data_IF_806285523099
#
_entry.id   IF_806285523099
#
_cell.length_a   1.000
_cell.length_b   1.000
_cell.length_c   1.000
_cell.angle_alpha   90.00
_cell.angle_beta   90.00
_cell.angle_gamma   90.00
#
_symmetry.space_group_name_H-M   'P 1'
#
loop_
_entity.id
_entity.type
_entity.pdbx_description
1 polymer ?
#
# COMPACT_ATOMS: atom_id res chain seq x y z
N UNK A 1 -3.52 24.91 41.97
CA UNK A 1 -2.62 23.85 41.84
C UNK A 1 -2.76 23.06 40.98
N UNK A 2 -2.52 23.00 39.86
CA UNK A 2 -2.54 21.98 38.90
C UNK A 2 -1.30 21.94 38.57
N UNK A 3 -0.58 21.00 38.36
CA UNK A 3 0.47 20.59 37.81
C UNK A 3 1.16 19.88 36.60
N UNK A 4 0.90 20.60 35.49
CA UNK A 4 1.35 20.02 34.33
C UNK A 4 2.10 19.35 34.04
N UNK A 5 1.60 17.94 33.79
CA UNK A 5 2.51 16.76 33.39
C UNK A 5 3.56 17.23 32.62
N UNK A 6 4.41 17.61 32.78
CA UNK A 6 5.16 17.60 31.00
C UNK A 6 5.80 16.37 30.31
N UNK A 7 5.55 16.75 29.21
CA UNK A 7 5.82 15.36 28.42
C UNK A 7 7.26 15.36 28.60
N UNK A 8 7.90 14.15 29.12
CA UNK A 8 9.37 13.88 29.12
C UNK A 8 9.78 13.31 27.75
N UNK A 9 10.12 14.46 26.93
CA UNK A 9 11.32 13.76 25.46
C UNK A 9 12.39 13.31 25.71
N UNK A 10 12.52 12.30 25.90
CA UNK A 10 14.08 11.62 25.75
C UNK A 10 14.65 12.10 24.29
N UNK A 11 15.11 13.21 24.44
CA UNK A 11 16.12 13.53 23.43
C UNK A 11 17.68 12.99 23.52
N UNK A 12 17.84 11.40 23.23
CA UNK A 12 19.28 10.74 23.39
C UNK A 12 19.99 11.30 22.23
N UNK A 13 20.66 12.34 22.78
CA UNK A 13 21.91 13.26 21.56
C UNK A 13 22.83 12.04 22.17
N UNK A 14 23.18 11.18 21.40
CA UNK A 14 24.54 10.84 21.17
C UNK A 14 24.51 10.11 19.43
N UNK A 15 25.42 10.55 18.93
CA UNK A 15 26.04 10.71 17.23
C UNK A 15 26.12 9.48 16.87
N UNK A 16 25.30 8.69 16.73
CA UNK A 16 25.62 7.60 15.83
C UNK A 16 24.14 7.91 14.88
N UNK A 17 24.74 8.24 13.79
CA UNK A 17 23.72 8.41 12.59
C UNK A 17 23.52 6.85 12.38
N UNK A 18 21.81 6.32 12.89
CA UNK A 18 20.92 5.08 12.95
C UNK A 18 20.66 5.14 11.17
N UNK A 19 21.29 4.85 10.49
CA UNK A 19 20.52 4.45 8.97
C UNK A 19 19.53 3.30 9.38
N UNK A 20 18.70 3.43 9.68
CA UNK A 20 17.47 2.67 10.28
C UNK A 20 17.34 1.81 8.56
N UNK A 21 18.24 0.39 8.61
CA UNK A 21 17.56 -0.25 7.16
C UNK A 21 16.17 -0.62 6.68
N UNK A 22 15.87 -0.45 6.09
CA UNK A 22 14.54 -1.12 5.72
C UNK A 22 13.94 -2.24 6.41
N UNK A 23 14.95 -2.95 6.06
CA UNK A 23 14.21 -4.02 7.72
C UNK A 23 14.09 -3.88 9.28
N UNK A 24 14.61 -2.89 9.52
CA UNK A 24 14.56 -2.44 10.81
C UNK A 24 12.87 -1.59 10.98
N UNK A 25 13.03 -0.85 10.17
CA UNK A 25 11.69 -0.55 9.64
C UNK A 25 10.73 -0.86 9.67
N UNK A 26 10.34 -2.19 8.92
CA UNK A 26 9.35 -3.18 8.91
C UNK A 26 9.46 -3.83 10.24
N UNK A 27 10.57 -4.21 10.98
CA UNK A 27 10.10 -4.79 12.15
C UNK A 27 9.42 -3.99 13.26
N UNK A 28 10.34 -2.59 13.16
CA UNK A 28 9.51 -1.56 13.84
C UNK A 28 8.03 -1.29 13.72
N UNK A 29 7.78 -1.53 12.27
CA UNK A 29 6.22 -1.19 12.57
C UNK A 29 5.46 -2.44 12.75
N UNK A 30 5.80 -3.44 12.38
CA UNK A 30 5.28 -5.01 13.46
C UNK A 30 5.20 -4.71 14.81
N UNK A 31 6.56 -4.56 15.80
CA UNK A 31 6.65 -4.70 16.98
C UNK A 31 5.08 -3.14 17.58
N UNK A 32 5.36 -2.30 16.79
CA UNK A 32 4.25 -1.10 17.10
C UNK A 32 2.69 -1.46 16.78
N UNK A 33 2.72 -2.70 16.09
CA UNK A 33 1.18 -3.22 15.81
C UNK A 33 0.63 -3.96 16.88
N UNK A 34 1.97 -4.51 17.18
CA UNK A 34 1.72 -5.87 18.60
C UNK A 34 1.22 -5.26 19.81
N UNK A 35 1.86 -4.39 20.05
CA UNK A 35 1.19 -3.18 21.65
C UNK A 35 -0.10 -2.94 21.59
N UNK A 36 -1.13 -2.92 20.49
CA UNK A 36 -2.57 -2.68 21.17
C UNK A 36 -3.25 -4.52 20.99
N UNK A 37 -3.82 -4.29 22.39
CA UNK A 37 -3.99 -6.10 22.22
C UNK A 37 -5.62 -6.44 22.14
N UNK A 38 -5.46 -6.30 20.93
CA UNK A 38 -7.34 -6.34 20.57
C UNK A 38 -7.66 -7.38 19.07
N UNK A 39 -5.98 -7.34 18.58
CA UNK A 39 -6.09 -8.49 17.23
C UNK A 39 -5.38 -8.84 16.61
N UNK A 40 -5.25 -10.06 17.46
CA UNK A 40 -4.67 -11.08 17.01
C UNK A 40 -4.74 -12.18 15.58
N UNK A 41 -5.95 -12.27 15.33
CA UNK A 41 -6.57 -13.06 14.57
C UNK A 41 -6.52 -12.54 12.91
N UNK A 42 -6.32 -11.34 12.73
CA UNK A 42 -6.87 -10.23 11.21
C UNK A 42 -5.17 -10.04 11.07
N UNK A 43 -4.32 -9.23 11.99
CA UNK A 43 -3.06 -9.39 11.86
C UNK A 43 -2.33 -10.41 11.12
N UNK A 44 -2.50 -11.62 12.10
CA UNK A 44 -1.73 -13.34 11.76
C UNK A 44 -1.64 -13.48 10.05
N UNK A 45 -2.69 -13.37 9.35
CA UNK A 45 -3.05 -13.56 7.76
C UNK A 45 -2.69 -12.51 7.16
N UNK A 46 -1.52 -11.05 7.47
CA UNK A 46 -1.62 -9.89 6.57
C UNK A 46 0.01 -10.48 5.97
N UNK A 47 0.33 -10.44 4.64
CA UNK A 47 1.35 -10.95 3.98
C UNK A 47 2.50 -10.53 4.53
N UNK A 48 2.76 -9.15 5.49
CA UNK A 48 3.79 -8.64 6.21
C UNK A 48 4.45 -9.60 7.21
N UNK A 49 3.31 -10.29 8.02
CA UNK A 49 3.96 -11.31 9.41
C UNK A 49 4.57 -12.74 7.86
N UNK A 50 4.63 -12.85 7.01
CA UNK A 50 5.02 -14.05 6.41
C UNK A 50 6.50 -13.92 5.67
N UNK A 51 6.55 -12.40 5.51
CA UNK A 51 8.00 -11.73 4.81
C UNK A 51 8.40 -11.62 5.93
N UNK A 52 8.05 -11.26 7.12
CA UNK A 52 9.23 -11.58 8.11
C UNK A 52 9.61 -12.57 8.82
N UNK A 53 8.82 -13.63 8.55
CA UNK A 53 9.51 -15.05 9.10
C UNK A 53 10.57 -15.79 7.85
N UNK A 54 10.61 -14.94 6.82
CA UNK A 54 11.47 -15.44 5.79
C UNK A 54 12.55 -14.53 5.69
N UNK A 55 13.77 -15.29 5.88
CA UNK A 55 14.82 -14.54 6.22
C UNK A 55 15.10 -14.45 4.52
N UNK A 56 15.31 -15.05 3.27
CA UNK A 56 15.04 -14.99 2.03
C UNK A 56 14.54 -14.15 1.36
N UNK A 57 13.20 -13.64 2.22
CA UNK A 57 12.60 -12.58 0.97
C UNK A 57 13.19 -11.40 2.05
N UNK A 58 13.89 -10.93 3.31
CA UNK A 58 14.02 -9.87 3.92
C UNK A 58 15.32 -9.73 3.33
N UNK A 59 15.80 -10.47 2.63
CA UNK A 59 17.19 -10.33 1.83
C UNK A 59 16.97 -9.54 0.46
N UNK A 60 16.00 -9.94 0.26
CA UNK A 60 14.98 -9.13 -1.44
C UNK A 60 14.59 -8.05 -1.01
N UNK A 61 13.90 -7.76 0.33
CA UNK A 61 14.10 -6.61 0.78
C UNK A 61 14.75 -5.13 0.74
N UNK A 62 16.08 -6.16 0.69
CA UNK A 62 17.20 -5.11 1.39
C UNK A 62 17.45 -4.32 -0.07
N UNK A 63 17.37 -5.52 -1.43
CA UNK A 63 17.58 -5.09 -2.46
C UNK A 63 16.72 -4.16 -2.90
N UNK A 64 15.23 -4.01 -2.62
CA UNK A 64 14.68 -3.23 -3.04
C UNK A 64 14.81 -2.29 -4.08
N UNK A 65 15.76 -1.32 -2.95
CA UNK A 65 16.73 -0.16 -3.38
C UNK A 65 17.52 -0.58 -4.99
N UNK A 66 18.12 -1.52 -5.22
CA UNK A 66 19.35 -1.81 -6.21
C UNK A 66 18.53 -1.18 -7.32
N UNK A 67 20.08 -0.91 -8.29
CA UNK A 67 19.51 -0.26 -9.53
C UNK A 67 19.09 -0.99 -10.22
N UNK A 68 19.37 -2.65 -10.42
CA UNK A 68 19.41 -3.82 -11.08
C UNK A 68 18.16 -4.62 -10.36
N UNK A 69 17.30 -3.89 -9.67
CA UNK A 69 16.02 -4.89 -9.47
C UNK A 69 15.16 -5.01 -10.33
N UNK A 70 14.57 -6.71 -10.35
CA UNK A 70 14.03 -7.13 -11.12
C UNK A 70 12.49 -7.80 -10.03
N UNK A 71 11.52 -7.94 -10.94
CA UNK A 71 10.26 -8.17 -10.05
C UNK A 71 10.44 -9.98 -9.56
N UNK A 72 10.05 -10.07 -8.35
CA UNK A 72 10.49 -11.68 -7.93
C UNK A 72 8.64 -12.51 -8.63
N UNK A 73 7.43 -11.42 -8.34
CA UNK A 73 6.59 -12.13 -8.63
C UNK A 73 5.90 -11.72 -10.13
N UNK A 74 5.62 -10.53 -10.26
CA UNK A 74 5.35 -10.11 -11.40
C UNK A 74 6.06 -9.84 -12.69
N UNK A 75 5.71 -10.28 -13.69
CA UNK A 75 6.25 -10.08 -14.85
C UNK A 75 6.56 -8.89 -15.20
N UNK A 76 7.35 -8.49 -16.31
CA UNK A 76 7.54 -7.33 -16.72
C UNK A 76 6.82 -6.45 -16.95
N UNK A 77 5.49 -7.02 -17.93
CA UNK A 77 3.97 -6.20 -18.43
C UNK A 77 3.76 -6.02 -17.12
N UNK A 78 2.91 -7.04 -16.21
CA UNK A 78 2.42 -6.57 -15.38
C UNK A 78 3.36 -5.72 -14.16
N UNK A 79 4.25 -5.17 -14.08
CA UNK A 79 5.15 -4.83 -13.34
C UNK A 79 5.33 -3.10 -13.99
N UNK A 80 5.33 -3.31 -15.28
CA UNK A 80 5.11 -1.88 -15.81
C UNK A 80 3.66 -1.63 -15.93
N UNK A 81 2.37 -2.03 -15.98
CA UNK A 81 1.17 -1.36 -15.56
C UNK A 81 0.65 -1.15 -14.54
N UNK A 82 1.64 -2.17 -13.19
CA UNK A 82 1.30 -1.64 -11.59
C UNK A 82 2.05 0.00 -11.34
N UNK A 83 3.35 0.26 -12.04
CA UNK A 83 3.56 1.63 -12.14
C UNK A 83 3.06 2.55 -12.36
N UNK A 84 2.28 2.10 -13.78
CA UNK A 84 1.52 3.28 -14.73
C UNK A 84 0.53 3.64 -13.41
N UNK A 85 -0.26 2.59 -13.15
CA UNK A 85 -1.63 2.59 -12.28
C UNK A 85 -1.13 3.17 -11.34
N UNK A 86 0.01 2.93 -10.00
CA UNK A 86 0.08 3.16 -8.63
C UNK A 86 0.35 4.94 -8.83
N UNK A 87 1.05 5.11 -10.16
CA UNK A 87 1.44 6.46 -10.44
C UNK A 87 0.63 7.23 -10.43
N UNK A 88 -0.61 7.09 -11.20
CA UNK A 88 -2.03 7.31 -11.42
C UNK A 88 -2.76 7.52 -10.12
N UNK A 89 -3.12 6.36 -9.18
CA UNK A 89 -3.42 6.77 -8.31
C UNK A 89 -2.99 7.15 -6.94
N UNK A 90 -1.69 7.65 -6.59
CA UNK A 90 -0.89 8.08 -5.81
C UNK A 90 -0.26 8.70 -6.59
N UNK A 91 0.51 10.26 -6.83
CA UNK A 91 1.75 10.34 -7.15
C UNK A 91 2.56 10.35 -6.71
N UNK A 92 3.62 9.84 -7.09
CA UNK A 92 5.02 9.67 -6.28
C UNK A 92 5.45 7.94 -5.52
N UNK A 93 4.00 7.44 -6.21
CA UNK A 93 4.69 6.14 -5.99
C UNK A 93 5.70 5.58 -7.12
N UNK A 94 6.22 5.63 -7.98
CA UNK A 94 7.62 5.22 -8.73
C UNK A 94 8.50 5.51 -7.75
N UNK A 95 8.80 6.63 -7.10
CA UNK A 95 9.67 7.71 -6.32
C UNK A 95 9.78 6.52 -4.92
N UNK A 96 8.63 6.38 -4.51
CA UNK A 96 8.60 5.66 -3.30
C UNK A 96 8.56 3.99 -3.40
N UNK A 97 9.06 3.52 -5.30
CA UNK A 97 9.31 2.21 -5.37
C UNK A 97 8.31 1.21 -4.63
N UNK A 98 6.94 1.64 -4.49
CA UNK A 98 5.51 1.20 -4.61
C UNK A 98 5.35 -0.60 -5.13
N UNK A 99 5.86 -0.50 -6.50
CA UNK A 99 5.76 -1.55 -7.54
C UNK A 99 6.69 -2.97 -6.77
N UNK A 100 7.74 -2.63 -6.03
CA UNK A 100 8.33 -3.08 -5.77
C UNK A 100 8.50 -3.60 -4.68
N UNK A 101 7.81 -2.75 -3.65
CA UNK A 101 7.20 -3.21 -2.25
C UNK A 101 5.65 -4.01 -2.50
N UNK A 102 5.60 -3.98 -3.28
CA UNK A 102 3.57 -4.82 -3.90
C UNK A 102 4.36 -6.33 -4.42
N UNK A 103 5.06 -5.95 -5.27
CA UNK A 103 5.78 -7.37 -5.89
C UNK A 103 6.28 -8.37 -4.79
N UNK A 104 7.46 -7.66 -4.13
CA UNK A 104 7.95 -8.64 -2.85
C UNK A 104 6.73 -9.17 -1.72
N UNK A 105 5.72 -8.46 -1.25
CA UNK A 105 4.56 -8.63 -0.44
C UNK A 105 3.88 -10.05 -1.35
N UNK A 106 3.39 -9.60 -2.43
CA UNK A 106 2.52 -10.82 -3.01
C UNK A 106 3.66 -12.04 -3.32
N UNK A 107 4.83 -12.03 -3.44
CA UNK A 107 5.78 -13.29 -3.59
C UNK A 107 5.21 -13.90 -2.35
N UNK A 108 5.08 -13.45 -1.12
CA UNK A 108 4.96 -14.27 -0.12
C UNK A 108 3.32 -14.84 0.13
N UNK A 109 2.13 -14.08 -0.69
CA UNK A 109 0.95 -14.05 0.05
C UNK A 109 0.11 -14.84 -0.23
N UNK A 110 -1.06 -15.61 -0.01
CA UNK A 110 -1.86 -16.24 -0.27
C UNK A 110 -2.30 -16.53 -1.79
N UNK A 111 -2.56 -17.62 -2.38
CA UNK A 111 -2.93 -18.09 -3.80
C UNK A 111 -4.20 -16.68 -3.99
N UNK A 112 -4.70 -16.66 -3.60
CA UNK A 112 -6.04 -16.26 -3.78
C UNK A 112 -6.37 -14.68 -4.22
N UNK A 113 -4.93 -13.44 -2.68
CA UNK A 113 -4.64 -12.33 -3.11
C UNK A 113 -3.68 -12.01 -4.25
N UNK A 114 -3.26 -13.28 -4.70
CA UNK A 114 -2.33 -13.55 -6.28
C UNK A 114 -2.95 -13.02 -7.12
N UNK A 115 -3.73 -14.06 -7.50
CA UNK A 115 -4.92 -14.51 -8.41
C UNK A 115 -5.72 -12.71 -8.19
N UNK A 116 -6.48 -12.26 -7.56
CA UNK A 116 -7.15 -10.94 -7.52
C UNK A 116 -6.10 -9.61 -7.78
N UNK A 117 -5.33 -9.64 -7.40
CA UNK A 117 -4.00 -8.45 -8.04
C UNK A 117 -3.93 -8.80 -9.33
N UNK A 118 -3.50 -9.92 -9.68
CA UNK A 118 -3.04 -10.17 -11.54
C UNK A 118 -4.36 -9.84 -12.23
N UNK A 119 -5.60 -10.43 -11.30
CA UNK A 119 -7.02 -10.41 -12.25
C UNK A 119 -7.09 -8.59 -12.58
N UNK A 120 -7.06 -7.84 -11.51
CA UNK A 120 -7.57 -6.23 -11.22
C UNK A 120 -6.43 -5.84 -11.85
N UNK A 121 -4.97 -6.29 -12.26
CA UNK A 121 -4.05 -5.67 -13.01
C UNK A 121 -4.48 -5.83 -14.80
N UNK A 122 -5.19 -7.16 -14.87
CA UNK A 122 -5.11 -7.72 -16.53
C UNK A 122 -6.53 -7.22 -16.73
N UNK A 123 -8.10 -6.53 -15.84
CA UNK A 123 -9.12 -6.23 -15.91
C UNK A 123 -8.54 -4.26 -16.71
N UNK A 124 -7.78 -3.67 -16.30
CA UNK A 124 -7.12 -1.94 -16.82
C UNK A 124 -6.70 -2.42 -17.90
N UNK A 125 -5.45 -3.42 -18.26
CA UNK A 125 -5.06 -3.69 -19.32
C UNK A 125 -6.39 -3.97 -20.38
N UNK A 126 -6.96 -4.74 -20.28
CA UNK A 126 -8.44 -5.52 -21.09
C UNK A 126 -9.19 -4.02 -21.12
N UNK A 127 -9.42 -3.24 -20.70
CA UNK A 127 -10.08 -2.01 -20.87
C UNK A 127 -9.45 -0.81 -21.65
N UNK A 128 -8.28 -0.86 -21.37
CA UNK A 128 -7.12 -0.07 -21.94
C UNK A 128 -7.19 -0.28 -23.28
N UNK A 129 -6.70 -1.91 -23.87
CA UNK A 129 -6.61 -2.20 -25.22
C UNK A 129 -8.11 -2.13 -25.88
N UNK A 130 -9.40 -2.56 -25.15
CA UNK A 130 -10.56 -1.93 -26.04
C UNK A 130 -10.66 -0.93 -26.32
N UNK A 131 -10.68 0.04 -25.55
CA UNK A 131 -10.88 0.96 -25.40
C UNK A 131 -9.91 2.25 -26.30
N UNK A 132 -9.12 1.92 -26.15
CA UNK A 132 -7.77 3.08 -26.80
C UNK A 132 -6.64 2.10 -27.90
N UNK A 133 -6.97 0.99 -27.89
CA UNK A 133 -5.94 -0.28 -28.62
C UNK A 133 -4.55 -0.30 -28.20
N UNK A 134 -4.42 0.03 -27.09
CA UNK A 134 -2.54 0.20 -26.04
C UNK A 134 -2.68 0.10 -25.02
N UNK A 135 -1.35 -0.76 -24.40
CA UNK A 135 -1.62 -0.92 -23.26
C UNK A 135 -1.53 -0.27 -22.00
N UNK A 136 -2.03 0.01 -20.90
CA UNK A 136 -2.04 0.66 -19.81
C UNK A 136 -1.17 1.46 -19.75
N UNK A 137 0.30 1.44 -19.35
CA UNK A 137 1.46 2.30 -19.82
C UNK A 137 1.17 2.99 -20.90
N UNK A 138 1.14 2.58 -21.97
CA UNK A 138 1.20 3.61 -23.20
C UNK A 138 0.05 4.64 -23.38
N UNK A 139 -0.94 4.53 -22.45
CA UNK A 139 -1.97 5.97 -22.50
C UNK A 139 -1.65 7.11 -22.23
N UNK A 140 -1.88 7.84 -22.97
CA UNK A 140 -1.98 9.48 -22.27
C UNK A 140 -2.62 9.14 -21.32
N UNK A 141 -2.32 10.45 -20.07
CA UNK A 141 -2.72 10.94 -18.81
C UNK A 141 -4.04 10.98 -18.66
N UNK A 142 -4.52 12.00 -19.94
CA UNK A 142 -6.09 11.71 -20.38
C UNK A 142 -7.06 10.58 -20.21
N UNK A 143 -6.53 9.40 -20.83
CA UNK A 143 -7.06 8.46 -21.07
C UNK A 143 -6.60 7.70 -19.87
N UNK A 144 -5.76 7.75 -19.40
CA UNK A 144 -5.44 6.66 -17.57
C UNK A 144 -6.36 7.32 -16.96
N UNK A 145 -6.60 8.68 -16.50
CA UNK A 145 -7.34 9.41 -15.82
C UNK A 145 -8.55 8.94 -16.15
N UNK A 146 -9.47 8.79 -17.36
CA UNK A 146 -10.56 8.69 -17.69
C UNK A 146 -10.81 7.59 -17.34
N UNK A 147 -10.20 6.52 -17.58
CA UNK A 147 -10.53 5.13 -17.15
C UNK A 147 -10.62 5.00 -15.75
N UNK A 148 -9.44 5.65 -14.53
CA UNK A 148 -9.59 5.09 -12.98
C UNK A 148 -10.48 6.10 -12.55
N UNK A 149 -11.01 7.53 -13.44
CA UNK A 149 -11.97 8.10 -12.73
C UNK A 149 -13.29 6.64 -12.83
N UNK A 150 -13.80 6.60 -13.69
CA UNK A 150 -15.09 5.61 -14.39
C UNK A 150 -14.65 3.95 -13.43
N UNK A 151 -13.35 3.67 -12.91
CA UNK A 151 -13.49 2.76 -12.64
C UNK A 151 -13.99 3.14 -10.60
N UNK A 152 -13.39 4.01 -10.33
CA UNK A 152 -13.87 4.84 -9.19
C UNK A 152 -14.84 5.23 -8.75
N UNK A 153 -15.91 5.37 -9.90
CA UNK A 153 -17.04 5.92 -9.19
C UNK A 153 -18.05 4.56 -8.72
N UNK A 154 -18.68 4.59 -7.56
CA UNK A 154 -19.23 3.43 -7.38
C UNK A 154 -20.89 3.29 -8.46
N UNK A 155 -20.47 2.02 -8.65
CA UNK A 155 -22.20 1.55 -9.13
C UNK A 155 -23.31 2.38 -8.67
N UNK A 156 -24.09 2.62 -9.62
CA UNK A 156 -25.60 3.26 -9.29
C UNK A 156 -26.39 1.74 -8.41
N UNK A 157 -26.97 1.63 -7.79
CA UNK A 157 -27.68 0.53 -7.23
C UNK A 157 -28.39 0.26 -8.33
N UNK A 158 -28.91 -0.98 -8.52
CA UNK A 158 -29.53 -1.81 -9.89
C UNK A 158 -30.93 -1.42 -9.92
N UNK A 159 -31.22 -0.54 -10.28
CA UNK A 159 -32.39 -0.15 -10.80
C UNK A 159 -32.64 -0.97 -12.39
N UNK A 160 -33.07 -1.92 -12.42
CA UNK A 160 -33.65 -2.89 -13.21
C UNK A 160 -33.68 -2.49 -14.59
N UNK A 161 -32.55 -2.73 -15.82
CA UNK A 161 -32.78 -2.65 -16.66
C UNK A 161 -31.70 -2.00 -17.47
N UNK A 162 -30.47 -3.42 -17.42
CA UNK A 162 -29.18 -2.97 -18.29
C UNK A 162 -28.07 -3.98 -17.46
N UNK A 163 -28.58 -5.12 -17.03
CA UNK A 163 -27.58 -6.38 -16.45
C UNK A 163 -26.15 -6.01 -16.95
N UNK A 164 -25.61 -6.41 -18.07
CA UNK A 164 -24.33 -6.26 -18.86
C UNK A 164 -23.67 -4.90 -18.78
N UNK A 165 -23.91 -3.97 -18.98
CA UNK A 165 -23.19 -2.87 -18.33
C UNK A 165 -22.93 -2.34 -17.01
N UNK A 166 -23.63 -2.78 -16.35
CA UNK A 166 -23.94 -2.52 -14.74
C UNK A 166 -22.75 -3.72 -14.26
N UNK A 167 -22.92 -4.72 -14.97
CA UNK A 167 -21.90 -5.88 -14.06
C UNK A 167 -20.41 -5.70 -14.58
N UNK A 168 -20.16 -5.27 -15.67
CA UNK A 168 -19.16 -4.81 -15.89
C UNK A 168 -18.31 -3.55 -14.90
N UNK A 169 -18.89 -2.82 -15.15
CA UNK A 169 -18.65 -1.52 -14.74
C UNK A 169 -18.69 -1.85 -12.90
N UNK A 170 -19.34 -2.75 -12.10
CA UNK A 170 -19.33 -3.09 -10.61
C UNK A 170 -17.63 -3.90 -10.87
N UNK A 171 -17.31 -5.32 -11.78
CA UNK A 171 -16.22 -5.82 -11.39
C UNK A 171 -14.63 -4.75 -11.76
N UNK A 172 -15.40 -3.32 -12.78
CA UNK A 172 -13.59 -2.81 -13.08
C UNK A 172 -13.75 -1.87 -11.30
N UNK A 173 -14.93 -1.62 -11.26
CA UNK A 173 -14.69 -0.60 -9.54
C UNK A 173 -14.02 -1.77 -8.59
N UNK A 174 -13.92 -3.30 -8.27
CA UNK A 174 -13.68 -3.91 -7.54
C UNK A 174 -12.04 -3.89 -7.25
N UNK A 175 -12.00 -4.40 -8.89
CA UNK A 175 -10.54 -4.29 -9.25
C UNK A 175 -10.01 -2.72 -9.06
N UNK A 176 -10.47 -1.85 -8.85
CA UNK A 176 -9.94 -0.50 -8.80
C UNK A 176 -10.19 -0.58 -7.58
N UNK A 177 -10.71 -0.55 -6.31
CA UNK A 177 -10.50 -0.56 -4.45
C UNK A 177 -9.38 -1.54 -4.41
N UNK A 178 -9.32 -2.79 -4.91
CA UNK A 178 -8.47 -3.53 -4.77
C UNK A 178 -6.72 -3.08 -5.18
N UNK A 179 -6.58 -2.65 -6.05
CA UNK A 179 -5.23 -2.22 -6.79
C UNK A 179 -5.18 -0.92 -5.83
N UNK A 180 -6.52 0.17 -5.29
CA UNK A 180 -5.69 1.62 -4.66
C UNK A 180 -5.46 0.91 -3.09
N UNK A 181 -6.30 0.02 -2.57
CA UNK A 181 -5.94 -0.58 -1.31
C UNK A 181 -4.46 -1.45 -1.26
N UNK A 182 -4.08 -1.95 -2.16
CA UNK A 182 -2.82 -2.05 -2.36
C UNK A 182 -1.67 -0.93 -2.29
N UNK A 183 -2.25 0.04 -3.46
CA UNK A 183 -1.25 1.07 -3.75
C UNK A 183 -0.81 2.11 -2.68
N UNK A 184 -2.17 2.49 -2.28
CA UNK A 184 -2.21 3.49 -0.64
C UNK A 184 -1.54 2.56 0.57
N UNK A 185 -1.96 1.39 0.57
CA UNK A 185 -1.70 0.69 1.81
C UNK A 185 0.30 0.67 1.63
N UNK A 186 0.93 0.52 0.53
CA UNK A 186 2.09 0.27 0.17
C UNK A 186 2.95 2.02 0.19
N UNK A 187 2.23 2.52 -0.28
CA UNK A 187 2.81 3.72 -0.19
C UNK A 187 2.73 4.72 1.15
N UNK A 188 1.93 4.77 1.78
CA UNK A 188 1.92 5.05 3.16
C UNK A 188 2.68 4.33 4.22
N UNK A 189 3.12 2.99 4.02
CA UNK A 189 4.49 2.45 4.80
C UNK A 189 5.47 2.69 3.79
N UNK A 190 5.79 3.46 3.04
CA UNK A 190 6.95 4.06 2.44
C UNK A 190 7.43 5.14 3.36
N UNK A 191 8.67 5.46 3.37
CA UNK A 191 9.57 6.85 4.13
C UNK A 191 9.14 8.01 3.71
N UNK A 192 8.65 8.25 2.39
CA UNK A 192 7.66 9.02 1.78
C UNK A 192 6.38 9.50 2.73
N UNK A 193 5.23 8.42 1.98
CA UNK A 193 4.21 8.57 2.96
C UNK A 193 4.15 8.45 4.33
N UNK A 194 5.55 8.41 4.52
CA UNK A 194 4.76 8.56 6.38
C UNK A 194 5.16 10.10 6.45
N UNK A 195 6.43 9.93 5.82
CA UNK A 195 6.67 11.70 5.92
C UNK A 195 5.91 13.03 5.85
N UNK A 196 4.58 12.46 4.77
CA UNK A 196 3.66 13.15 4.57
C UNK A 196 2.36 13.10 5.40
N UNK A 197 2.71 12.28 6.27
CA UNK A 197 1.34 11.75 7.29
C UNK A 197 1.63 12.77 8.61
N UNK A 198 3.00 13.62 8.60
CA UNK A 198 4.01 13.76 9.57
C UNK A 198 4.70 13.19 10.81
N UNK A 199 4.93 11.97 9.96
CA UNK A 199 6.16 10.81 11.07
C UNK A 199 6.98 11.47 11.11
N UNK A 200 7.97 11.34 11.95
CA UNK A 200 9.09 11.04 11.93
C UNK A 200 10.19 10.12 12.64
N UNK A 201 10.95 9.39 12.31
CA UNK A 201 11.97 8.57 13.09
C UNK A 201 12.13 8.59 14.45
N UNK A 202 11.87 10.29 15.12
CA UNK A 202 12.43 10.80 16.25
C UNK A 202 11.30 10.59 17.39
N UNK A 203 9.68 10.25 16.73
CA UNK A 203 8.52 10.71 17.40
C UNK A 203 8.24 9.26 17.84
N UNK A 204 8.80 8.86 18.63
CA UNK A 204 8.56 7.91 20.23
C UNK A 204 7.46 8.11 21.29
N UNK A 205 6.21 8.01 20.78
CA UNK A 205 5.73 8.01 22.76
C UNK A 205 5.79 7.18 23.34
N UNK A 206 5.71 7.43 24.23
CA UNK A 206 6.69 6.23 25.46
C UNK A 206 5.04 5.78 25.92
N UNK A 207 4.22 6.32 25.92
CA UNK A 207 2.41 6.52 26.11
C UNK A 207 1.82 6.84 25.11
N UNK A 208 1.22 5.86 24.91
CA UNK A 208 -0.35 6.34 24.27
C UNK A 208 -1.14 7.49 24.46
N UNK A 209 -0.89 8.66 24.50
CA UNK A 209 -1.48 9.91 24.76
C UNK A 209 -2.84 10.20 25.53
N UNK A 210 -3.64 9.23 25.08
CA UNK A 210 -5.37 8.97 25.44
C UNK A 210 -5.71 9.09 24.23
N UNK A 211 -7.06 9.83 23.84
CA UNK A 211 -8.28 10.30 23.48
C UNK A 211 -8.58 11.25 24.04
N UNK A 212 -8.55 12.74 23.99
CA UNK A 212 -9.18 13.74 24.80
C UNK A 212 -10.17 13.97 24.17
N UNK A 213 -11.45 12.78 24.30
CA UNK A 213 -12.21 13.41 23.66
C UNK A 213 -13.50 13.58 25.21
N UNK A 214 -14.26 14.46 25.21
CA UNK A 214 -15.10 14.46 26.69
C UNK A 214 -15.94 13.54 26.76
N UNK A 215 -16.19 12.87 25.66
CA UNK A 215 -17.54 11.89 25.20
C UNK A 215 -16.26 10.39 25.61
N UNK A 216 -16.88 9.57 26.32
CA UNK A 216 -16.00 8.62 26.35
C UNK A 216 -15.91 7.95 25.68
N UNK A 217 -15.39 6.74 25.12
CA UNK A 217 -15.99 5.20 24.56
C UNK A 217 -16.96 4.44 25.13
N UNK A 218 -18.51 4.14 25.12
CA UNK A 218 -18.73 3.48 25.32
C UNK A 218 -18.89 1.92 24.67
#
# INVERSE_FOLDING_TARGET
>A
MGTQGALQVINEAAGTSWQLTRRDMVRRLVAGMGAGAAWPLVAASHPIHELLRNDAVLEEAEKLGAGDWKPVFLNAQQNASLIAIAESIVPGSTKAQVNRFIDLLLSVDTGVHKSEFVEALAAFEGEARKRFAKNFPALEESQKNQLLTEASATPAKKNSGGAEAGEKRAGLHEHFENLKGWVSGAYYSSEMGMKELGWTPDRVFANFPGCEHPEGHN
#
